data_IF_475837006800
#
_entry.id   IF_475837006800
#
_cell.length_a   1.000
_cell.length_b   1.000
_cell.length_c   1.000
_cell.angle_alpha   90.00
_cell.angle_beta   90.00
_cell.angle_gamma   90.00
#
_symmetry.space_group_name_H-M   'P 1'
#
loop_
_entity.id
_entity.type
_entity.pdbx_description
1 polymer ?
#
# COMPACT_ATOMS: atom_id res chain seq x y z
N UNK A 1 -5.85 2.24 -0.31
CA UNK A 1 -4.59 1.93 0.89
C UNK A 1 -5.73 2.04 2.23
N UNK A 2 -5.63 1.53 2.52
CA UNK A 2 -6.35 1.29 3.73
C UNK A 2 -6.08 2.27 4.95
N UNK A 3 -6.53 2.90 5.64
CA UNK A 3 -6.49 3.49 6.83
C UNK A 3 -6.08 2.65 8.10
N UNK A 4 -5.12 3.13 8.89
CA UNK A 4 -5.02 2.32 9.92
C UNK A 4 -5.88 1.79 10.97
N UNK A 5 -7.42 2.82 11.20
CA UNK A 5 -8.18 2.27 11.57
C UNK A 5 -9.07 1.26 11.08
N UNK A 6 -9.12 1.21 9.88
CA UNK A 6 -9.97 0.34 8.85
C UNK A 6 -9.28 -0.86 8.78
N UNK A 7 -7.86 -0.92 8.50
CA UNK A 7 -6.83 -2.43 9.44
C UNK A 7 -7.09 -2.81 10.34
N UNK A 8 -7.15 -2.12 11.30
CA UNK A 8 -7.95 -2.99 12.62
C UNK A 8 -8.84 -3.09 12.67
N UNK A 9 -10.32 -2.86 12.11
CA UNK A 9 -11.51 -3.45 12.29
C UNK A 9 -11.59 -4.85 11.04
N UNK A 10 -10.54 -4.80 10.27
CA UNK A 10 -10.34 -6.24 9.72
C UNK A 10 -9.41 -7.32 10.16
N UNK A 11 -8.61 -6.91 11.16
CA UNK A 11 -8.00 -7.74 12.03
C UNK A 11 -9.22 -8.21 13.06
N UNK A 12 -9.93 -7.17 13.98
CA UNK A 12 -10.92 -7.54 14.82
C UNK A 12 -11.61 -8.95 14.17
N UNK A 13 -12.31 -8.42 12.71
CA UNK A 13 -13.27 -9.28 11.78
C UNK A 13 -12.24 -10.46 11.99
N UNK A 14 -11.05 -10.44 11.74
CA UNK A 14 -10.41 -11.75 11.57
C UNK A 14 -10.34 -12.67 13.21
N UNK A 15 -10.07 -11.84 14.24
CA UNK A 15 -9.99 -12.53 14.78
C UNK A 15 -11.17 -13.46 15.78
N UNK A 16 -12.23 -12.60 15.62
CA UNK A 16 -13.77 -12.76 15.70
C UNK A 16 -14.23 -14.22 15.38
N UNK A 17 -13.90 -14.04 13.54
CA UNK A 17 -14.69 -15.41 12.82
C UNK A 17 -13.67 -16.16 12.61
N UNK A 18 -12.22 -16.02 12.26
CA UNK A 18 -11.20 -16.93 12.15
C UNK A 18 -10.80 -17.24 10.51
N UNK A 19 -11.78 -16.64 9.83
CA UNK A 19 -12.14 -17.20 8.17
C UNK A 19 -11.95 -15.72 7.51
N UNK A 20 -11.19 -15.51 6.49
CA UNK A 20 -10.69 -14.78 5.82
C UNK A 20 -12.31 -13.62 4.96
N UNK A 21 -12.81 -14.89 4.81
CA UNK A 21 -14.84 -14.51 3.91
C UNK A 21 -15.30 -14.29 4.70
N UNK A 22 -15.59 -14.50 6.24
CA UNK A 22 -16.91 -14.05 6.49
C UNK A 22 -16.07 -12.40 7.51
N UNK A 23 -14.94 -12.55 7.74
CA UNK A 23 -13.74 -11.19 8.37
C UNK A 23 -14.51 -10.29 7.03
N UNK A 24 -14.01 -10.32 5.94
CA UNK A 24 -14.02 -9.63 4.45
C UNK A 24 -16.10 -8.92 4.56
N UNK A 25 -16.72 -9.80 4.59
CA UNK A 25 -18.25 -9.52 4.87
C UNK A 25 -18.35 -8.32 5.91
N UNK A 26 -18.01 -8.77 7.54
CA UNK A 26 -18.08 -7.98 8.35
C UNK A 26 -17.04 -6.69 8.33
N UNK A 27 -15.89 -7.14 7.24
CA UNK A 27 -15.39 -5.16 7.54
C UNK A 27 -15.53 -4.78 5.81
N UNK A 28 -16.36 -4.80 5.27
CA UNK A 28 -17.08 -4.61 4.09
C UNK A 28 -15.50 -4.31 2.66
N UNK A 29 -14.91 -5.21 2.97
CA UNK A 29 -13.56 -5.42 2.25
C UNK A 29 -13.66 -7.24 1.07
N UNK A 30 -12.80 -7.16 0.20
CA UNK A 30 -12.38 -8.80 -0.18
C UNK A 30 -11.59 -9.37 0.65
N UNK A 31 -11.48 -10.63 0.69
CA UNK A 31 -11.31 -11.74 1.81
C UNK A 31 -9.30 -11.41 0.97
N UNK A 32 -9.13 -11.33 0.18
CA UNK A 32 -7.40 -11.72 -0.20
C UNK A 32 -7.08 -10.38 0.55
N UNK A 33 -7.52 -9.10 0.58
CA UNK A 33 -7.76 -7.71 1.54
C UNK A 33 -7.34 -8.28 2.98
N UNK A 34 -8.15 -8.90 3.61
CA UNK A 34 -7.93 -9.84 4.95
C UNK A 34 -7.21 -10.39 4.88
N UNK A 35 -7.15 -11.31 3.94
CA UNK A 35 -5.53 -11.98 4.08
C UNK A 35 -4.15 -11.69 3.87
N UNK A 36 -4.39 -10.59 3.50
CA UNK A 36 -2.75 -9.66 3.03
C UNK A 36 -2.53 -9.52 4.76
N UNK A 37 -3.52 -8.66 5.10
CA UNK A 37 -3.71 -7.69 6.39
C UNK A 37 -3.26 -8.93 7.70
N UNK A 38 -3.77 -9.85 7.42
CA UNK A 38 -3.45 -11.28 9.03
C UNK A 38 -2.34 -11.93 8.59
N UNK A 39 -1.88 -11.78 6.91
CA UNK A 39 -0.12 -12.09 6.88
C UNK A 39 0.84 -11.16 7.12
N UNK A 40 0.38 -9.85 6.84
CA UNK A 40 1.52 -9.22 7.48
C UNK A 40 1.46 -8.61 8.86
N UNK A 41 0.51 -8.99 9.51
CA UNK A 41 0.76 -9.05 11.46
C UNK A 41 1.36 -9.86 11.40
N UNK A 42 1.13 -11.18 11.10
CA UNK A 42 1.93 -12.33 11.67
C UNK A 42 3.56 -12.33 11.29
N UNK A 43 3.57 -11.58 10.05
CA UNK A 43 5.07 -11.89 9.78
C UNK A 43 5.76 -10.48 10.87
N UNK A 44 5.46 -9.97 11.29
CA UNK A 44 5.37 -8.57 12.23
C UNK A 44 6.01 -7.23 11.66
N UNK A 45 5.10 -7.39 9.97
CA UNK A 45 5.29 -5.80 9.36
C UNK A 45 4.19 -5.02 9.79
N UNK A 46 4.57 -3.84 9.94
CA UNK A 46 3.89 -2.40 10.59
C UNK A 46 3.02 -2.68 8.94
N UNK A 47 1.78 -2.42 9.23
CA UNK A 47 0.86 -1.82 7.78
C UNK A 47 1.03 -0.75 7.31
N UNK A 48 1.98 0.08 7.31
CA UNK A 48 2.88 1.13 6.78
C UNK A 48 3.11 1.09 4.91
N UNK A 49 2.83 2.41 4.81
CA UNK A 49 3.10 3.05 3.75
C UNK A 49 3.32 2.13 2.13
N UNK A 50 2.51 3.36 1.00
CA UNK A 50 3.26 2.33 -0.17
C UNK A 50 4.37 2.11 -0.95
N UNK A 51 4.34 0.93 -0.80
CA UNK A 51 6.00 0.35 -0.53
C UNK A 51 6.37 0.97 -2.27
N UNK A 52 7.52 2.10 -2.82
CA UNK A 52 7.72 2.29 -3.81
C UNK A 52 8.05 1.62 -4.81
N UNK A 53 6.90 0.96 -5.73
CA UNK A 53 7.30 0.48 -6.58
C UNK A 53 8.29 0.81 -7.78
N UNK A 54 9.22 -0.03 -7.72
CA UNK A 54 10.35 0.18 -9.08
C UNK A 54 9.53 0.62 -10.46
N UNK A 55 9.52 2.80 -10.70
CA UNK A 55 9.31 2.98 -11.97
C UNK A 55 10.46 2.79 -13.05
N UNK A 56 10.33 2.60 -14.55
CA UNK A 56 11.03 2.56 -15.41
C UNK A 56 12.33 3.91 -15.62
N UNK A 57 11.67 4.78 -14.96
CA UNK A 57 12.23 5.99 -14.53
C UNK A 57 13.21 5.89 -13.37
N UNK A 58 13.34 5.42 -12.91
CA UNK A 58 13.69 5.76 -11.58
C UNK A 58 15.67 5.62 -11.46
N UNK A 59 15.83 4.66 -12.76
CA UNK A 59 17.58 4.92 -13.30
C UNK A 59 17.96 6.17 -13.58
N UNK A 60 16.96 7.19 -14.27
CA UNK A 60 16.78 8.11 -14.88
C UNK A 60 16.95 9.37 -13.79
N UNK A 61 16.12 9.05 -12.78
CA UNK A 61 15.78 10.70 -11.88
C UNK A 61 16.38 11.96 -11.83
N UNK A 62 18.20 11.33 -11.55
CA UNK A 62 18.99 12.04 -11.40
C UNK A 62 19.49 12.52 -12.10
N UNK A 63 18.99 12.56 -13.55
CA UNK A 63 19.14 13.31 -14.77
C UNK A 63 18.25 14.08 -15.26
N UNK A 64 16.95 13.29 -14.46
CA UNK A 64 15.34 14.33 -15.00
C UNK A 64 15.61 15.40 -14.10
N UNK A 65 16.16 15.28 -12.89
CA UNK A 65 16.41 16.12 -11.70
C UNK A 65 17.43 17.38 -12.00
N UNK A 66 18.16 17.18 -12.51
CA UNK A 66 19.04 18.28 -13.44
C UNK A 66 18.78 18.98 -14.22
N UNK A 67 17.95 17.92 -15.33
CA UNK A 67 17.46 18.95 -16.35
C UNK A 67 16.09 19.46 -16.10
N UNK A 68 15.48 19.57 -15.23
CA UNK A 68 14.33 20.51 -14.74
C UNK A 68 14.80 21.50 -13.78
N UNK A 69 15.64 21.51 -13.49
CA UNK A 69 16.72 22.47 -12.78
C UNK A 69 17.34 23.38 -13.57
N UNK A 70 18.00 22.90 -14.61
CA UNK A 70 18.67 23.52 -15.60
C UNK A 70 17.29 24.58 -16.57
N UNK A 71 16.47 23.69 -16.70
CA UNK A 71 15.53 24.49 -17.65
C UNK A 71 14.42 25.06 -16.91
N UNK A 72 14.89 25.26 -15.26
CA UNK A 72 13.76 26.04 -15.29
C UNK A 72 12.01 25.28 -14.82
N UNK A 73 12.12 23.86 -15.39
CA UNK A 73 11.09 23.33 -15.43
C UNK A 73 10.20 23.68 -16.83
N UNK A 74 10.99 24.35 -17.94
CA UNK A 74 10.68 25.16 -19.23
C UNK A 74 10.45 23.67 -20.46
N UNK A 75 9.31 22.83 -20.52
CA UNK A 75 9.49 21.93 -21.83
C UNK A 75 9.29 22.46 -23.23
N UNK A 76 10.21 22.56 -23.91
CA UNK A 76 10.09 22.83 -25.42
C UNK A 76 10.50 21.13 -26.58
N UNK A 77 9.30 21.71 -27.37
CA UNK A 77 9.33 20.28 -28.48
C UNK A 77 10.62 20.63 -29.29
#
# INVERSE_FOLDING_TARGET
>A
MKSSREIMEILEAYDLTGSYRAAAELAGCDHHTVARYVQMRAAGQPPDRRRHRARAIDDFLPKIEELVVRSQGKVRA
#
